data_IF_854861455044
#
_entry.id   IF_854861455044
#
_cell.length_a   1.000
_cell.length_b   1.000
_cell.length_c   1.000
_cell.angle_alpha   90.00
_cell.angle_beta   90.00
_cell.angle_gamma   90.00
#
_symmetry.space_group_name_H-M   'P 1'
#
loop_
_entity.id
_entity.type
_entity.pdbx_description
1 polymer ?
#
# COMPACT_ATOMS: atom_id res chain seq x y z
N UNK A 1 -7.10 -2.55 22.46
CA UNK A 1 -5.93 -3.23 22.65
C UNK A 1 -4.72 -2.96 21.91
N UNK A 2 -3.99 -2.60 22.67
CA UNK A 2 -2.40 -1.79 21.82
C UNK A 2 -1.70 -3.07 20.64
N UNK A 3 -1.54 -3.99 20.95
CA UNK A 3 -1.20 -4.82 19.83
C UNK A 3 -2.16 -5.14 18.44
N UNK A 4 -3.50 -5.38 18.89
CA UNK A 4 -4.21 -5.08 17.72
C UNK A 4 -3.92 -3.83 16.99
N UNK A 5 -4.41 -3.02 17.79
CA UNK A 5 -4.20 -1.61 17.48
C UNK A 5 -2.94 -1.38 16.55
N UNK A 6 -1.89 -2.21 16.92
CA UNK A 6 -0.69 -1.52 16.36
C UNK A 6 -0.34 -2.59 14.82
N UNK A 7 -1.14 -3.85 15.01
CA UNK A 7 -1.01 -4.43 13.83
C UNK A 7 -1.91 -4.12 12.35
N UNK A 8 -3.21 -3.56 13.24
CA UNK A 8 -3.88 -2.80 12.09
C UNK A 8 -3.58 -1.34 11.56
N UNK A 9 -3.15 -0.99 12.46
CA UNK A 9 -2.55 -0.01 11.88
C UNK A 9 -1.22 0.27 10.69
N UNK A 10 -0.36 -0.72 11.02
CA UNK A 10 0.77 -1.28 10.57
C UNK A 10 0.46 -1.50 8.91
N UNK A 11 -0.75 -2.49 8.36
CA UNK A 11 -1.63 -2.80 7.54
C UNK A 11 -2.26 -1.91 6.46
N UNK A 12 -3.24 -0.78 7.36
CA UNK A 12 -3.37 -0.13 6.93
C UNK A 12 -2.46 1.17 6.05
N UNK A 13 -1.75 1.43 6.86
CA UNK A 13 -0.84 2.45 6.52
C UNK A 13 -0.07 1.46 5.09
N UNK A 14 0.36 0.56 5.35
CA UNK A 14 0.87 -0.10 4.07
C UNK A 14 0.32 -0.22 2.54
N UNK A 15 -1.08 -0.33 3.04
CA UNK A 15 -2.09 -0.29 2.58
C UNK A 15 -2.47 0.68 1.34
N UNK A 16 -3.04 1.58 2.37
CA UNK A 16 -4.01 2.61 1.98
C UNK A 16 -2.85 4.14 2.08
N UNK A 17 -1.96 4.14 1.75
CA UNK A 17 -0.84 5.56 2.15
C UNK A 17 0.39 5.32 1.22
N UNK A 18 0.63 6.67 0.87
CA UNK A 18 1.59 6.74 -0.41
C UNK A 18 1.84 8.20 -0.17
N UNK A 19 3.02 8.92 -0.91
CA UNK A 19 3.13 9.75 -1.08
C UNK A 19 2.04 11.17 -1.55
N UNK A 20 1.49 10.58 -2.19
CA UNK A 20 -0.12 11.37 -2.82
C UNK A 20 -1.33 11.07 -1.92
N UNK A 21 -1.24 9.97 -0.95
CA UNK A 21 -2.47 9.92 -0.23
C UNK A 21 -1.96 9.63 1.30
N UNK A 22 -1.56 10.51 2.02
CA UNK A 22 -1.20 10.67 3.68
C UNK A 22 -2.20 10.55 4.34
N UNK A 23 -2.02 9.66 5.41
CA UNK A 23 -3.43 9.83 6.93
C UNK A 23 -2.79 10.53 7.14
N UNK A 24 -3.95 11.40 7.80
CA UNK A 24 -4.38 12.03 9.32
C UNK A 24 -4.29 11.36 10.65
N UNK A 25 -4.45 12.23 11.58
CA UNK A 25 -4.33 11.39 12.79
C UNK A 25 -6.11 10.89 12.62
N UNK A 26 -6.79 12.12 12.03
CA UNK A 26 -8.60 11.44 12.28
C UNK A 26 -9.00 10.69 11.45
N UNK A 27 -7.66 10.24 10.51
CA UNK A 27 -8.16 9.23 9.10
C UNK A 27 -8.26 7.69 10.13
N UNK A 28 -6.85 7.88 10.98
CA UNK A 28 -6.51 6.65 11.76
C UNK A 28 -6.83 6.23 13.34
N UNK A 29 -7.62 7.63 13.38
CA UNK A 29 -8.59 7.13 14.47
C UNK A 29 -10.21 6.58 13.90
N UNK A 30 -10.39 6.93 12.90
CA UNK A 30 -11.55 6.66 12.16
C UNK A 30 -11.37 4.98 11.63
N UNK A 31 -10.41 4.74 11.22
CA UNK A 31 -10.15 3.67 10.95
C UNK A 31 -9.95 2.75 12.22
N UNK A 32 -9.90 2.55 13.12
CA UNK A 32 -9.39 2.39 14.33
C UNK A 32 -11.08 1.95 14.69
N UNK A 33 -11.77 3.11 15.13
CA UNK A 33 -13.09 2.52 15.66
C UNK A 33 -13.50 2.02 14.44
N UNK A 34 -13.51 1.56 13.71
CA UNK A 34 -14.37 0.84 12.62
C UNK A 34 -14.04 -0.86 13.21
N UNK A 35 -12.83 -0.41 13.96
CA UNK A 35 -12.48 -1.96 14.18
C UNK A 35 -12.58 -1.98 15.79
N UNK A 36 -13.51 -1.21 16.15
CA UNK A 36 -13.84 -1.61 18.07
C UNK A 36 -12.90 -0.98 18.66
N UNK A 37 -11.76 0.11 18.30
CA UNK A 37 -10.88 0.54 18.63
C UNK A 37 -10.87 2.26 19.74
N UNK A 38 -11.31 2.36 20.89
CA UNK A 38 -11.70 4.19 20.93
C UNK A 38 -10.02 4.01 21.14
N UNK A 39 -9.52 5.47 20.92
CA UNK A 39 -8.36 5.89 21.19
C UNK A 39 -7.95 7.39 20.91
N UNK A 40 -7.09 7.78 21.44
CA UNK A 40 -6.86 9.31 21.32
C UNK A 40 -5.52 9.48 20.36
N UNK A 41 -5.21 11.23 20.30
CA UNK A 41 -3.91 11.48 19.78
C UNK A 41 -2.87 10.60 19.53
N UNK A 42 -2.42 10.73 21.14
CA UNK A 42 -1.45 10.36 21.85
C UNK A 42 -1.39 8.96 21.48
N UNK A 43 -2.12 8.17 21.34
CA UNK A 43 -2.35 6.47 21.24
C UNK A 43 -1.71 6.37 19.56
N UNK A 44 -2.12 7.26 18.65
CA UNK A 44 -1.57 6.99 17.51
C UNK A 44 -0.21 7.54 17.19
N UNK A 45 -0.12 8.60 17.88
CA UNK A 45 1.62 9.20 18.12
C UNK A 45 2.94 7.71 18.12
N UNK A 46 2.25 7.27 19.64
CA UNK A 46 3.06 6.24 20.08
C UNK A 46 3.13 5.02 18.78
N UNK A 47 1.97 4.72 18.52
CA UNK A 47 1.88 3.57 17.26
C UNK A 47 2.77 3.71 16.66
N UNK A 48 3.13 5.17 15.90
CA UNK A 48 4.21 5.41 14.77
C UNK A 48 5.46 5.51 15.07
N UNK A 49 5.39 5.87 16.47
CA UNK A 49 7.04 5.39 16.92
C UNK A 49 7.51 4.52 16.63
N UNK A 50 6.48 3.48 17.22
CA UNK A 50 6.56 1.76 17.44
C UNK A 50 6.86 1.04 16.31
N UNK A 51 6.08 1.33 15.42
CA UNK A 51 6.12 1.39 13.99
C UNK A 51 6.95 1.87 13.07
N UNK A 52 7.80 2.44 13.56
CA UNK A 52 9.24 3.37 13.06
C UNK A 52 10.36 2.76 13.73
N UNK A 53 10.13 2.16 14.62
CA UNK A 53 11.04 1.73 15.61
C UNK A 53 11.60 0.55 15.09
N UNK A 54 10.43 -0.15 14.93
CA UNK A 54 10.76 -1.37 13.99
C UNK A 54 10.80 -1.51 12.56
N UNK A 55 11.21 -0.38 12.27
CA UNK A 55 12.16 -0.64 10.67
C UNK A 55 10.74 -0.19 9.42
N UNK A 56 9.59 0.27 9.69
CA UNK A 56 8.96 0.39 8.98
C UNK A 56 9.23 2.62 8.32
N UNK A 57 9.08 2.70 7.32
CA UNK A 57 9.78 3.90 7.02
C UNK A 57 8.07 5.20 6.61
N UNK A 58 7.80 5.61 7.91
CA UNK A 58 6.75 5.86 7.49
C UNK A 58 7.08 7.65 7.99
N UNK A 59 7.19 8.62 6.76
CA UNK A 59 7.60 9.43 6.99
C UNK A 59 6.01 10.46 7.48
N UNK A 60 6.17 11.63 8.05
CA UNK A 60 5.76 13.17 8.75
C UNK A 60 5.58 13.60 7.66
N UNK A 61 4.46 14.14 6.89
CA UNK A 61 4.38 15.62 6.56
C UNK A 61 3.26 16.15 7.71
N UNK A 62 4.10 17.92 7.79
CA UNK A 62 4.05 18.46 8.83
C UNK A 62 3.17 19.78 8.13
N UNK A 63 2.06 20.39 8.41
CA UNK A 63 1.60 20.92 7.31
C UNK A 63 0.41 21.70 9.18
N UNK A 64 -0.76 21.96 8.23
CA UNK A 64 -1.96 22.25 9.79
C UNK A 64 -2.02 21.51 10.86
N UNK A 65 -2.21 20.49 9.94
CA UNK A 65 -1.94 18.76 10.83
C UNK A 65 -0.84 18.05 9.96
N UNK A 66 -0.61 16.65 10.82
CA UNK A 66 0.35 16.05 10.84
C UNK A 66 -0.36 14.61 10.21
N UNK A 67 0.80 14.66 9.01
CA UNK A 67 -0.18 13.25 7.99
C UNK A 67 0.66 12.34 7.88
N UNK A 68 0.85 11.08 7.45
CA UNK A 68 1.68 9.85 7.71
C UNK A 68 1.35 9.33 6.53
N UNK A 69 2.80 8.64 5.82
CA UNK A 69 2.78 7.47 5.15
C UNK A 69 3.74 6.62 4.72
N UNK A 70 3.61 5.52 4.35
CA UNK A 70 4.79 4.76 3.62
C UNK A 70 5.43 5.33 2.72
N UNK A 71 6.75 5.48 3.28
CA UNK A 71 7.68 5.66 2.32
C UNK A 71 8.69 4.69 1.19
N UNK A 72 9.74 3.77 1.72
CA UNK A 72 10.26 3.41 1.38
C UNK A 72 9.55 2.01 1.27
N UNK A 73 9.52 1.19 0.59
CA UNK A 73 8.99 0.12 0.38
C UNK A 73 9.91 -0.89 -0.31
N UNK A 74 9.17 -2.33 -0.66
CA UNK A 74 10.80 -3.82 -0.94
C UNK A 74 10.60 -2.57 -2.64
N UNK A 75 9.47 -2.68 -3.04
CA UNK A 75 9.93 -2.08 -4.60
C UNK A 75 9.18 -0.89 -4.89
N UNK A 76 10.18 -0.27 -5.45
CA UNK A 76 9.29 1.38 -5.91
C UNK A 76 8.19 1.46 -7.33
N UNK A 77 7.41 1.90 -7.57
CA UNK A 77 6.52 1.84 -8.43
C UNK A 77 7.12 1.93 -9.86
N UNK A 78 8.29 2.57 -10.52
CA UNK A 78 8.86 2.13 -11.63
C UNK A 78 9.25 1.19 -11.19
N UNK A 79 9.93 0.36 -10.29
CA UNK A 79 10.77 -1.03 -10.56
C UNK A 79 9.29 -2.14 -10.83
N UNK A 80 8.17 -1.69 -10.06
CA UNK A 80 6.91 -2.81 -10.35
C UNK A 80 6.48 -2.63 -11.49
N UNK A 81 6.37 -1.56 -12.26
CA UNK A 81 6.28 -1.68 -13.43
C UNK A 81 6.66 -1.90 -14.10
N UNK A 82 8.35 -2.44 -14.15
CA UNK A 82 9.02 -3.14 -15.08
C UNK A 82 8.58 -4.60 -14.61
N UNK A 83 8.33 -4.82 -13.62
CA UNK A 83 8.17 -6.58 -13.46
C UNK A 83 6.83 -6.91 -13.91
N UNK A 84 5.48 -5.84 -13.81
CA UNK A 84 4.13 -5.62 -15.00
C UNK A 84 4.86 -5.83 -16.28
N UNK A 85 5.20 -4.98 -16.84
CA UNK A 85 5.83 -5.21 -18.08
C UNK A 85 6.33 -6.84 -18.52
N UNK A 86 7.24 -7.04 -17.48
CA UNK A 86 8.28 -7.90 -17.74
C UNK A 86 6.69 -9.74 -18.06
N UNK A 87 5.74 -9.77 -17.05
CA UNK A 87 4.94 -10.30 -16.97
C UNK A 87 3.91 -10.55 -18.09
N UNK A 88 3.84 -9.24 -18.30
CA UNK A 88 2.67 -8.81 -19.90
C UNK A 88 3.68 -9.21 -21.17
N UNK A 89 4.60 -9.28 -20.83
CA UNK A 89 5.31 -9.70 -22.04
C UNK A 89 5.54 -11.15 -22.02
N UNK A 90 5.69 -11.77 -21.38
CA UNK A 90 6.00 -13.46 -21.46
C UNK A 90 4.97 -14.18 -22.17
N UNK A 91 5.25 -14.87 -22.93
CA UNK A 91 4.16 -15.78 -23.96
C UNK A 91 4.06 -17.53 -23.34
N UNK A 92 5.21 -17.52 -22.08
CA UNK A 92 4.75 -18.45 -21.35
C UNK A 92 3.75 -19.09 -20.23
N UNK A 93 3.04 -17.66 -20.14
CA UNK A 93 2.01 -17.61 -19.36
C UNK A 93 0.94 -17.23 -19.78
N UNK A 94 -0.57 -17.97 -19.40
CA UNK A 94 -1.42 -18.20 -19.91
C UNK A 94 -1.87 -15.83 -19.19
N UNK A 95 -3.26 -15.64 -19.91
CA UNK A 95 -3.56 -14.29 -20.03
C UNK A 95 -4.35 -14.46 -18.08
N UNK A 96 -4.82 -15.08 -18.09
CA UNK A 96 -5.51 -15.43 -16.69
C UNK A 96 -4.41 -15.68 -15.78
N UNK A 97 -3.60 -16.58 -15.52
CA UNK A 97 -2.08 -15.96 -15.12
C UNK A 97 -1.51 -15.06 -14.79
N UNK A 98 -1.22 -14.81 -16.03
CA UNK A 98 -0.57 -12.96 -15.77
C UNK A 98 -1.76 -11.77 -15.32
N UNK A 99 -2.78 -12.02 -15.04
CA UNK A 99 -3.81 -11.14 -14.08
C UNK A 99 -3.72 -11.49 -13.18
N UNK A 100 -3.40 -12.92 -12.21
CA UNK A 100 -3.16 -12.94 -11.18
C UNK A 100 -1.84 -12.72 -10.44
N UNK A 101 -0.76 -12.81 -11.02
CA UNK A 101 0.40 -12.49 -10.77
C UNK A 101 0.57 -11.03 -10.79
N UNK A 102 0.04 -10.15 -11.70
CA UNK A 102 0.23 -8.26 -11.22
C UNK A 102 -0.48 -8.24 -10.29
N UNK A 103 -1.69 -8.66 -9.81
CA UNK A 103 -2.90 -8.31 -9.28
C UNK A 103 -2.00 -8.56 -7.64
N UNK A 104 -1.08 -9.50 -7.67
CA UNK A 104 -0.23 -10.24 -6.59
C UNK A 104 1.09 -9.17 -5.93
N UNK A 105 1.16 -8.96 -6.93
CA UNK A 105 2.75 -7.72 -7.37
C UNK A 105 2.24 -6.21 -7.10
N UNK A 106 0.66 -5.69 -7.33
CA UNK A 106 -0.25 -4.83 -6.63
C UNK A 106 0.43 -4.75 -5.61
N UNK A 107 0.06 -6.11 -4.56
CA UNK A 107 -0.07 -5.85 -3.39
C UNK A 107 1.30 -5.50 -2.16
N UNK A 108 2.56 -5.59 -2.81
CA UNK A 108 3.26 -4.77 -2.70
C UNK A 108 3.22 -3.36 -2.36
N UNK A 109 2.48 -2.46 -2.83
CA UNK A 109 2.45 -1.52 -3.11
C UNK A 109 1.22 -0.45 -2.38
N UNK A 110 0.64 0.24 -2.29
CA UNK A 110 -0.60 1.22 -1.89
C UNK A 110 -1.33 0.95 -2.77
N UNK A 111 -2.76 0.89 -2.52
CA UNK A 111 -3.80 0.42 -3.17
C UNK A 111 -4.35 1.59 -4.59
N UNK A 112 -4.10 2.80 -3.87
CA UNK A 112 -3.76 3.62 -5.62
C UNK A 112 -2.52 3.70 -6.37
N UNK A 113 -1.57 3.10 -5.79
CA UNK A 113 -0.22 2.75 -6.48
C UNK A 113 -0.72 1.37 -8.11
N UNK A 114 -0.99 0.34 -6.83
CA UNK A 114 -1.36 -0.89 -7.77
C UNK A 114 -2.92 -0.18 -8.79
N UNK A 115 -3.55 0.17 -8.52
CA UNK A 115 -4.35 0.94 -9.77
C UNK A 115 -3.68 1.16 -10.73
N UNK A 116 -2.93 1.94 -10.41
CA UNK A 116 -1.68 2.26 -11.99
C UNK A 116 -1.20 1.06 -12.10
N UNK A 117 -0.93 -0.23 -12.02
CA UNK A 117 -0.27 -0.83 -12.58
C UNK A 117 -1.15 -1.74 -13.09
N UNK A 118 -2.68 -1.60 -13.01
CA UNK A 118 -3.47 -2.60 -13.94
C UNK A 118 -3.92 -1.38 -14.86
N UNK A 119 -4.27 -0.34 -14.64
CA UNK A 119 -4.45 0.55 -16.10
C UNK A 119 -3.39 0.58 -17.02
N UNK A 120 -2.15 0.44 -16.80
CA UNK A 120 -0.91 -0.40 -17.51
C UNK A 120 -1.57 -1.11 -18.51
N UNK A 121 -1.76 -2.32 -17.79
CA UNK A 121 -2.26 -3.90 -18.33
C UNK A 121 -3.27 -3.33 -19.40
N UNK A 122 -4.30 -2.48 -19.23
CA UNK A 122 -5.81 -1.90 -20.06
C UNK A 122 -4.91 -1.64 -21.11
N UNK A 123 -4.37 -0.38 -21.04
CA UNK A 123 -3.46 0.36 -22.36
C UNK A 123 -2.57 -0.52 -23.33
N UNK A 124 -2.23 -1.54 -22.90
CA UNK A 124 -1.00 -1.91 -23.28
C UNK A 124 -1.67 -3.15 -24.65
N UNK A 125 -2.83 -4.38 -24.11
CA UNK A 125 -3.19 -5.03 -25.24
C UNK A 125 -2.43 -6.50 -25.64
N UNK A 126 -1.90 -6.64 -24.99
CA UNK A 126 -0.95 -8.27 -25.23
C UNK A 126 -1.62 -8.97 -25.48
N UNK A 127 -0.81 -9.98 -26.38
CA UNK A 127 -1.64 -11.11 -27.25
C UNK A 127 -0.99 -12.48 -26.73
N UNK A 128 -1.78 -12.74 -25.29
CA UNK A 128 -1.06 -13.62 -24.68
C UNK A 128 -1.92 -15.35 -25.03
N UNK A 129 -1.51 -16.36 -24.73
CA UNK A 129 -2.84 -17.40 -24.90
C UNK A 129 -3.68 -17.30 -23.82
N UNK A 130 -4.78 -17.96 -24.23
CA UNK A 130 -5.86 -18.03 -23.15
C UNK A 130 -6.13 -18.79 -22.15
N UNK A 131 -5.33 -19.63 -21.55
CA UNK A 131 -5.32 -20.72 -20.44
C UNK A 131 -4.06 -20.84 -20.21
#
# INVERSE_FOLDING_TARGET
ESQYALLLLQRYLYEHTDDQHPASVADILAFWRQHGIEAGRKSVYSAIEVLQSSGMDIVCVKSTQNRYFVGERLFELPELKLLVDAVESSRFITAKKSERLIEKLGKLTSESHARQLDRHIYMEGTAKPEN
#
